data_IF_920024598769
#
_entry.id   IF_920024598769
#
_cell.length_a   1.000
_cell.length_b   1.000
_cell.length_c   1.000
_cell.angle_alpha   90.00
_cell.angle_beta   90.00
_cell.angle_gamma   90.00
#
_symmetry.space_group_name_H-M   'P 1'
#
loop_
_entity.id
_entity.type
_entity.pdbx_description
1 polymer ?
#
# COMPACT_ATOMS: atom_id res chain seq x y z
N UNK A 1 -18.28 -13.93 22.21
CA UNK A 1 -18.88 -13.20 20.93
C UNK A 1 -17.56 -12.73 20.09
N UNK A 2 -17.21 -12.61 18.98
CA UNK A 2 -16.32 -12.48 18.03
C UNK A 2 -16.00 -10.89 18.05
N UNK A 3 -14.97 -10.35 17.71
CA UNK A 3 -14.88 -8.72 17.61
C UNK A 3 -14.36 -8.86 16.07
N UNK A 4 -15.39 -8.35 15.38
CA UNK A 4 -15.54 -8.08 13.57
C UNK A 4 -13.87 -7.31 13.46
N UNK A 5 -13.28 -6.60 14.18
CA UNK A 5 -11.74 -6.10 13.32
C UNK A 5 -10.83 -6.93 13.80
N UNK A 6 -10.94 -7.79 14.96
CA UNK A 6 -9.80 -8.73 15.26
C UNK A 6 -10.30 -9.96 14.16
N UNK A 7 -11.33 -10.03 13.95
CA UNK A 7 -11.74 -11.42 12.83
C UNK A 7 -11.33 -10.56 10.95
N UNK A 8 -11.37 -9.17 10.95
CA UNK A 8 -10.78 -8.31 9.62
C UNK A 8 -9.29 -8.88 9.49
N UNK A 9 -8.69 -8.58 10.91
CA UNK A 9 -7.07 -8.51 10.96
C UNK A 9 -6.59 -9.87 11.06
N UNK A 10 -7.44 -10.48 11.10
CA UNK A 10 -7.23 -12.50 10.98
C UNK A 10 -7.34 -13.10 9.78
N UNK A 11 -8.01 -12.58 8.91
CA UNK A 11 -9.00 -12.97 7.81
C UNK A 11 -8.09 -12.30 6.69
N UNK A 12 -7.60 -11.17 6.43
CA UNK A 12 -7.17 -10.31 5.65
C UNK A 12 -5.64 -11.50 5.15
N UNK A 13 -5.60 -11.22 3.74
CA UNK A 13 -4.64 -11.79 2.93
C UNK A 13 -4.16 -10.88 2.10
N UNK A 14 -2.93 -11.44 1.37
CA UNK A 14 -2.17 -10.33 0.41
C UNK A 14 -2.70 -11.25 -0.70
N UNK A 15 -3.21 -10.37 -1.70
CA UNK A 15 -3.66 -10.75 -2.83
C UNK A 15 -2.73 -10.68 -3.87
N UNK A 16 -2.86 -11.65 -5.03
CA UNK A 16 -1.47 -11.75 -5.94
C UNK A 16 -2.49 -12.19 -7.30
N UNK A 17 -3.83 -11.87 -7.55
CA UNK A 17 -4.41 -11.84 -8.70
C UNK A 17 -5.35 -10.93 -9.00
N UNK A 18 -6.04 -9.89 -9.59
CA UNK A 18 -6.98 -9.04 -9.39
C UNK A 18 -7.89 -9.13 -10.77
N UNK A 19 -8.77 -9.12 -10.70
CA UNK A 19 -9.61 -8.50 -11.65
C UNK A 19 -8.75 -7.54 -12.25
N UNK A 20 -9.34 -7.03 -13.48
CA UNK A 20 -9.37 -5.65 -14.29
C UNK A 20 -10.51 -4.58 -14.18
N UNK A 21 -11.17 -4.93 -13.08
CA UNK A 21 -12.54 -4.25 -13.21
C UNK A 21 -12.04 -3.33 -12.12
N UNK A 22 -12.47 -1.87 -12.40
CA UNK A 22 -11.63 -0.50 -11.90
C UNK A 22 -12.56 -0.41 -10.21
N UNK A 23 -11.78 0.20 -9.27
CA UNK A 23 -12.67 -0.04 -8.10
C UNK A 23 -13.06 1.47 -7.81
N UNK A 24 -14.26 1.98 -7.42
CA UNK A 24 -14.91 3.14 -7.73
C UNK A 24 -14.25 4.61 -6.64
N UNK A 25 -14.15 5.78 -6.85
CA UNK A 25 -13.21 6.70 -6.74
C UNK A 25 -13.54 6.96 -5.10
N UNK A 26 -14.86 6.47 -4.86
CA UNK A 26 -15.36 6.96 -3.38
C UNK A 26 -15.02 5.52 -2.49
N UNK A 27 -14.33 4.44 -2.58
CA UNK A 27 -14.13 3.38 -1.73
C UNK A 27 -12.24 3.25 -2.02
N UNK A 28 -11.78 3.78 -2.79
CA UNK A 28 -10.42 4.34 -2.99
C UNK A 28 -10.20 5.72 -2.03
N UNK A 29 -10.68 6.53 -1.36
CA UNK A 29 -10.58 7.72 -0.39
C UNK A 29 -10.76 7.34 0.42
N UNK A 30 -12.21 6.10 0.57
CA UNK A 30 -12.27 5.66 2.01
C UNK A 30 -11.50 5.18 2.38
N UNK A 31 -10.67 4.16 1.82
CA UNK A 31 -9.70 3.61 1.98
C UNK A 31 -8.70 4.18 2.23
N UNK A 32 -7.99 5.31 1.68
CA UNK A 32 -6.98 6.56 2.48
C UNK A 32 -7.11 6.97 3.08
N UNK A 33 -8.47 7.62 3.86
CA UNK A 33 -8.53 8.09 4.53
C UNK A 33 -8.35 7.22 5.91
N UNK A 34 -8.92 6.32 5.68
CA UNK A 34 -8.76 5.25 6.99
C UNK A 34 -7.59 4.87 7.28
N UNK A 35 -6.63 5.01 5.62
CA UNK A 35 -5.21 4.87 6.21
C UNK A 35 -3.91 6.27 7.13
N UNK A 36 -5.25 7.07 6.59
CA UNK A 36 -4.54 8.19 7.67
C UNK A 36 -5.02 8.45 9.10
N UNK A 37 -5.54 7.30 9.50
CA UNK A 37 -6.10 7.67 10.94
C UNK A 37 -5.15 6.55 11.40
N UNK A 38 -4.12 6.19 11.08
CA UNK A 38 -3.22 5.31 11.88
C UNK A 38 -2.27 6.32 13.09
N UNK A 39 -1.97 5.76 13.86
CA UNK A 39 -0.92 6.40 15.08
C UNK A 39 -0.12 6.55 14.21
N UNK A 40 0.07 7.80 14.80
CA UNK A 40 1.87 8.68 14.19
C UNK A 40 2.45 9.05 15.46
N UNK A 41 3.90 9.31 15.05
CA UNK A 41 5.00 10.06 16.39
C UNK A 41 4.50 11.36 16.24
N UNK A 42 4.06 12.09 17.75
CA UNK A 42 3.88 13.23 18.11
C UNK A 42 2.60 13.78 17.41
N UNK A 43 2.11 13.09 16.59
CA UNK A 43 0.52 13.78 16.06
C UNK A 43 1.28 14.16 14.93
N UNK A 44 2.34 13.76 14.27
CA UNK A 44 3.26 14.94 13.04
C UNK A 44 2.30 14.99 11.77
N UNK A 45 1.30 13.74 11.73
CA UNK A 45 0.92 13.58 10.70
C UNK A 45 1.98 13.59 8.73
N UNK A 46 3.06 13.17 9.26
CA UNK A 46 3.77 13.14 8.15
C UNK A 46 3.80 12.34 7.47
N UNK A 47 2.75 11.85 6.68
CA UNK A 47 2.51 10.77 5.53
C UNK A 47 1.58 11.23 4.81
N UNK A 48 2.01 11.02 3.34
CA UNK A 48 0.26 11.44 2.09
C UNK A 48 0.62 9.97 1.25
N UNK A 49 -0.54 9.82 1.35
CA UNK A 49 -0.85 9.04 -0.19
C UNK A 49 -1.19 9.48 -1.31
N UNK A 50 -1.02 8.72 -2.63
CA UNK A 50 -0.75 8.65 -3.97
C UNK A 50 -2.03 8.00 -4.51
N UNK A 51 -3.26 8.36 -4.86
CA UNK A 51 -4.12 7.54 -5.20
C UNK A 51 -3.83 7.10 -6.62
N UNK A 52 -3.48 6.30 -7.26
CA UNK A 52 -3.61 5.92 -8.87
C UNK A 52 -4.09 5.04 -9.43
N UNK A 53 -4.84 6.20 -10.34
CA UNK A 53 -5.87 4.62 -11.30
C UNK A 53 -5.50 5.20 -12.63
N UNK A 54 -4.47 5.90 -12.82
CA UNK A 54 -4.83 5.83 -14.54
C UNK A 54 -3.30 4.82 -14.74
N UNK A 55 -3.88 4.14 -16.03
CA UNK A 55 -3.70 2.45 -16.23
C UNK A 55 -1.95 3.20 -16.23
N UNK A 56 -1.70 4.10 -17.76
CA UNK A 56 -0.59 4.67 -18.09
C UNK A 56 0.55 4.82 -17.05
N UNK A 57 0.44 5.88 -16.01
CA UNK A 57 1.10 6.14 -14.89
C UNK A 57 0.87 4.80 -14.28
N UNK A 58 0.14 3.77 -13.41
CA UNK A 58 0.51 2.50 -13.23
C UNK A 58 1.17 1.52 -13.81
N UNK A 59 1.23 1.71 -14.72
CA UNK A 59 2.30 0.98 -15.86
C UNK A 59 3.71 1.55 -15.47
N UNK A 60 3.57 2.24 -15.62
CA UNK A 60 5.35 2.99 -15.94
C UNK A 60 5.78 2.82 -14.34
N UNK A 61 4.94 3.09 -12.95
CA UNK A 61 5.05 2.65 -11.89
C UNK A 61 5.62 1.46 -11.75
N UNK A 62 5.07 0.48 -12.09
CA UNK A 62 5.18 -1.38 -12.29
C UNK A 62 6.46 -1.90 -13.09
N UNK A 63 6.65 -0.83 -14.29
CA UNK A 63 8.04 -1.22 -14.98
C UNK A 63 8.95 -0.68 -14.60
N UNK A 64 9.08 0.33 -13.63
CA UNK A 64 10.46 0.99 -12.33
C UNK A 64 10.54 0.12 -11.34
N UNK A 65 9.30 -0.36 -10.89
CA UNK A 65 9.43 -1.28 -9.86
C UNK A 65 9.86 -2.83 -10.35
N UNK A 66 9.72 -3.14 -11.35
CA UNK A 66 10.07 -4.33 -12.09
C UNK A 66 11.78 -4.39 -11.80
N UNK A 67 11.95 -3.15 -12.92
CA UNK A 67 13.17 -2.94 -12.88
C UNK A 67 14.52 -3.22 -11.72
N UNK A 68 13.59 -2.19 -10.64
CA UNK A 68 14.69 -2.16 -9.55
C UNK A 68 14.90 -3.36 -8.77
N UNK A 69 13.63 -4.24 -9.19
CA UNK A 69 13.49 -5.77 -8.23
C UNK A 69 14.21 -6.85 -8.92
N UNK A 70 14.88 -6.48 -10.00
CA UNK A 70 15.74 -7.12 -11.20
C UNK A 70 15.41 -8.40 -11.45
N UNK A 71 13.12 -8.34 -11.84
CA UNK A 71 12.03 -9.33 -11.99
C UNK A 71 12.34 -9.41 -13.94
N UNK A 72 12.30 -10.38 -14.80
CA UNK A 72 12.34 -10.42 -15.72
C UNK A 72 11.24 -9.64 -16.69
N UNK A 73 11.32 -9.62 -17.67
CA UNK A 73 10.23 -8.62 -18.59
C UNK A 73 8.86 -9.05 -18.68
N UNK A 74 7.87 -8.76 -18.61
CA UNK A 74 6.45 -9.04 -18.98
C UNK A 74 5.85 -9.12 -17.23
N UNK A 75 6.84 -9.36 -16.23
CA UNK A 75 6.49 -9.40 -14.99
C UNK A 75 5.64 -8.56 -14.51
N UNK A 76 4.25 -8.43 -13.82
CA UNK A 76 4.10 -7.40 -13.04
C UNK A 76 3.69 -7.77 -11.65
N UNK A 77 4.89 -6.61 -10.59
CA UNK A 77 4.91 -6.56 -9.52
C UNK A 77 3.54 -6.44 -8.69
N UNK A 78 2.74 -5.36 -9.38
CA UNK A 78 1.37 -5.07 -8.91
C UNK A 78 0.12 -6.38 -8.84
N UNK A 79 0.31 -7.64 -9.73
CA UNK A 79 -0.32 -8.89 -10.15
C UNK A 79 -1.64 -8.17 -10.90
N UNK A 80 -1.82 -7.05 -11.38
CA UNK A 80 -2.65 -6.90 -12.55
C UNK A 80 -3.80 -5.72 -11.61
N UNK A 81 -3.18 -5.44 -10.51
CA UNK A 81 -4.25 -4.78 -9.41
C UNK A 81 -4.83 -3.35 -10.26
N UNK A 82 -6.12 -2.88 -10.44
CA UNK A 82 -6.08 -2.11 -11.49
C UNK A 82 -5.81 -0.27 -10.92
N UNK A 83 -5.67 -0.51 -9.36
CA UNK A 83 -5.10 0.87 -9.02
C UNK A 83 -3.90 0.66 -7.67
N UNK A 84 -3.39 1.77 -7.12
CA UNK A 84 -3.02 1.69 -6.44
C UNK A 84 -2.50 2.98 -5.52
N UNK A 85 -1.96 2.76 -3.96
CA UNK A 85 -2.16 3.63 -2.88
C UNK A 85 -0.79 3.60 -2.63
N UNK A 86 0.15 5.17 -3.16
CA UNK A 86 1.70 5.31 -2.86
C UNK A 86 1.77 5.71 -1.18
N UNK A 87 1.83 4.95 -0.49
CA UNK A 87 1.91 5.89 0.69
C UNK A 87 3.91 6.30 1.03
N UNK A 88 3.77 7.92 0.67
CA UNK A 88 5.05 8.52 0.85
C UNK A 88 5.04 9.24 2.63
N UNK A 89 6.46 9.39 3.34
CA UNK A 89 6.69 10.11 4.27
C UNK A 89 7.52 11.38 4.23
N UNK A 90 7.39 12.14 5.10
CA UNK A 90 8.37 13.20 5.45
C UNK A 90 9.64 12.92 5.14
N UNK A 91 10.51 12.92 4.72
CA UNK A 91 12.25 12.60 4.79
C UNK A 91 12.76 13.35 5.69
N UNK A 92 12.34 14.64 6.18
CA UNK A 92 12.84 15.37 7.15
C UNK A 92 12.80 14.76 8.70
N UNK A 93 11.46 13.76 8.76
CA UNK A 93 11.06 13.15 9.99
C UNK A 93 11.38 11.82 10.01
N UNK A 94 12.17 11.73 11.51
CA UNK A 94 12.70 10.63 11.91
C UNK A 94 11.95 9.10 11.80
N UNK A 95 10.51 9.28 12.26
CA UNK A 95 9.59 8.09 12.53
C UNK A 95 8.94 7.68 11.14
N UNK A 96 9.29 8.56 9.80
CA UNK A 96 8.80 8.17 8.61
C UNK A 96 7.96 6.94 7.96
N UNK A 97 9.27 5.55 8.35
CA UNK A 97 9.08 5.01 8.21
C UNK A 97 8.14 4.02 8.92
N UNK A 98 7.88 3.62 10.32
CA UNK A 98 7.22 3.29 10.99
C UNK A 98 5.51 3.88 10.96
N UNK A 99 5.25 5.62 11.15
CA UNK A 99 4.64 6.03 10.63
C UNK A 99 3.53 5.71 9.22
N UNK A 100 4.51 5.23 8.03
CA UNK A 100 4.17 5.27 6.61
C UNK A 100 3.56 3.91 7.14
N UNK A 101 4.45 3.05 7.73
CA UNK A 101 4.24 1.37 7.92
C UNK A 101 2.68 1.43 8.46
N UNK A 102 2.42 1.74 9.41
CA UNK A 102 0.86 1.98 10.04
C UNK A 102 0.06 2.31 9.20
N UNK A 103 0.12 3.25 8.00
CA UNK A 103 -0.62 3.91 7.34
C UNK A 103 -1.16 2.32 6.39
N UNK A 104 -0.11 1.91 5.76
CA UNK A 104 -0.08 0.45 5.06
C UNK A 104 -0.85 -0.45 5.86
N UNK A 105 -0.70 -0.58 7.10
CA UNK A 105 -1.67 -1.51 7.73
C UNK A 105 -3.02 -1.18 7.63
N UNK A 106 -3.29 0.20 7.91
CA UNK A 106 -4.71 0.88 8.02
C UNK A 106 -5.39 0.29 6.28
N UNK A 107 -4.33 0.88 5.60
CA UNK A 107 -5.17 0.60 4.43
C UNK A 107 -5.45 -0.59 3.92
N UNK A 108 -4.71 -1.64 4.49
CA UNK A 108 -5.02 -3.19 3.62
C UNK A 108 -5.94 -3.68 4.62
N UNK A 109 -6.31 -3.15 5.36
CA UNK A 109 -7.42 -3.82 6.70
C UNK A 109 -8.59 -3.09 6.28
N UNK A 110 -8.73 -1.62 5.83
CA UNK A 110 -9.87 -0.98 5.04
C UNK A 110 -10.09 -1.33 3.79
N UNK A 111 -9.57 -1.52 3.12
CA UNK A 111 -9.63 -2.38 1.81
C UNK A 111 -10.23 -3.73 2.25
N UNK A 112 -9.83 -4.42 2.82
CA UNK A 112 -10.40 -5.75 3.49
C UNK A 112 -11.75 -5.80 3.75
N UNK A 113 -11.71 -4.62 5.12
CA UNK A 113 -13.27 -4.64 5.01
C UNK A 113 -14.13 -3.85 4.41
N UNK A 114 -14.03 -3.41 3.27
CA UNK A 114 -14.92 -3.10 2.04
C UNK A 114 -14.92 -4.25 0.79
N UNK A 115 -14.65 -5.38 1.46
CA UNK A 115 -14.76 -6.10 0.26
C UNK A 115 -13.35 -6.35 -0.94
N UNK A 116 -12.86 -5.65 -0.54
CA UNK A 116 -11.71 -5.45 -1.77
C UNK A 116 -10.31 -6.31 -1.12
N UNK A 117 -9.25 -6.38 -2.50
CA UNK A 117 -8.16 -7.01 -1.50
C UNK A 117 -7.28 -6.21 -1.78
N UNK A 118 -6.49 -6.38 -1.39
CA UNK A 118 -4.57 -5.66 -1.15
C UNK A 118 -3.57 -6.14 -1.04
N UNK A 119 -2.51 -5.58 -1.60
CA UNK A 119 -0.58 -6.21 -0.72
C UNK A 119 0.05 -5.17 -0.70
N UNK A 120 1.16 -5.11 0.20
CA UNK A 120 1.96 -4.16 0.02
C UNK A 120 3.58 -4.75 -0.67
N UNK A 121 3.73 -3.73 -1.77
CA UNK A 121 5.05 -4.25 -2.55
C UNK A 121 5.79 -2.82 -2.21
N UNK A 122 6.71 -3.41 -2.41
CA UNK A 122 8.23 -2.50 -1.84
C UNK A 122 8.52 -1.66 -3.13
N UNK A 123 10.11 -1.20 -2.49
CA UNK A 123 10.55 -0.34 -3.57
C UNK A 123 10.08 1.16 -4.27
N UNK A 124 8.96 1.55 -3.44
CA UNK A 124 8.69 2.81 -3.16
C UNK A 124 9.73 4.02 -3.30
N UNK A 125 10.49 3.49 -2.27
CA UNK A 125 11.88 4.39 -1.93
C UNK A 125 13.17 4.43 -2.66
N UNK A 126 12.83 3.65 -4.05
CA UNK A 126 14.01 3.72 -4.21
C UNK A 126 13.58 3.89 -5.92
N UNK A 127 12.20 4.09 -5.93
CA UNK A 127 11.34 4.49 -6.82
C UNK A 127 11.33 6.13 -6.81
N UNK A 128 11.47 7.03 -5.74
CA UNK A 128 10.80 8.07 -5.67
C UNK A 128 12.19 8.75 -5.40
N UNK A 129 13.14 8.04 -5.16
CA UNK A 129 14.32 8.92 -4.85
C UNK A 129 14.98 9.35 -6.04
N UNK A 130 14.66 8.06 -7.36
CA UNK A 130 15.29 8.61 -8.39
C UNK A 130 14.35 9.71 -9.20
N UNK A 131 15.43 9.90 -10.47
CA UNK A 131 14.53 11.17 -11.19
C UNK A 131 13.39 10.94 -11.71
N UNK A 132 12.68 10.40 -11.75
CA UNK A 132 11.07 9.86 -12.81
C UNK A 132 10.11 10.12 -11.68
N UNK A 133 10.68 9.58 -9.96
CA UNK A 133 9.74 9.60 -8.84
C UNK A 133 9.37 11.26 -8.62
N UNK A 134 10.93 11.96 -8.67
CA UNK A 134 11.00 13.17 -8.34
C UNK A 134 10.00 14.30 -9.32
N UNK A 135 10.31 13.82 -10.75
CA UNK A 135 9.47 14.23 -11.75
C UNK A 135 7.94 14.15 -11.38
N UNK A 136 7.66 13.25 -10.98
CA UNK A 136 6.12 12.99 -10.63
C UNK A 136 5.03 13.69 -9.23
N UNK A 137 5.72 13.67 -8.48
CA UNK A 137 6.14 14.68 -7.21
C UNK A 137 5.91 16.05 -7.76
N UNK A 138 6.64 16.64 -7.83
CA UNK A 138 6.77 17.68 -9.29
C UNK A 138 5.50 17.91 -9.90
N UNK A 139 4.97 16.92 -10.31
CA UNK A 139 4.29 17.30 -11.66
C UNK A 139 2.48 16.94 -10.44
N UNK A 140 2.53 16.85 -9.88
CA UNK A 140 1.47 16.25 -8.91
C UNK A 140 1.45 17.87 -7.43
N UNK A 141 2.47 18.80 -7.70
CA UNK A 141 2.00 19.76 -6.78
C UNK A 141 3.21 19.49 -5.03
N UNK A 142 3.41 18.13 -5.04
CA UNK A 142 4.02 17.95 -3.92
C UNK A 142 5.28 18.58 -3.64
N UNK A 143 5.15 19.82 -2.97
CA UNK A 143 6.58 19.81 -2.68
C UNK A 143 7.15 19.40 -1.52
N UNK A 144 8.43 19.77 -1.38
CA UNK A 144 9.32 19.36 0.13
C UNK A 144 9.50 17.74 -0.10
N UNK A 145 10.51 16.90 0.48
CA UNK A 145 11.57 15.94 0.65
C UNK A 145 10.46 14.73 0.85
N UNK A 146 10.24 13.61 -0.12
CA UNK A 146 8.96 12.69 0.71
C UNK A 146 10.05 11.16 0.17
N UNK A 147 9.89 10.56 1.01
CA UNK A 147 10.80 9.27 1.09
C UNK A 147 9.38 8.15 0.78
N UNK A 148 9.12 7.27 -0.07
CA UNK A 148 8.14 6.52 -0.49
C UNK A 148 8.12 4.98 0.29
N UNK A 149 7.32 5.08 0.82
CA UNK A 149 6.99 3.53 1.65
C UNK A 149 6.97 2.53 1.25
N UNK A 150 5.83 2.75 0.61
CA UNK A 150 5.27 1.53 -0.27
C UNK A 150 4.20 1.40 -0.87
N UNK A 151 4.25 0.59 -1.59
CA UNK A 151 2.07 0.35 -2.53
C UNK A 151 1.48 -0.50 -1.86
N UNK A 152 0.63 0.33 -1.60
CA UNK A 152 -0.72 -0.61 -1.24
C UNK A 152 -1.50 -0.92 -2.58
N UNK A 153 -1.12 -2.51 -3.58
CA UNK A 153 -1.92 -2.71 -4.85
C UNK A 153 -3.18 -2.91 -4.33
N UNK A 154 -4.25 -2.48 -5.09
CA UNK A 154 -5.30 -2.12 -4.43
C UNK A 154 -6.87 -2.68 -5.93
N UNK A 155 -7.88 -3.80 -5.19
CA UNK A 155 -8.72 -4.17 -6.35
C UNK A 155 -9.44 -4.95 -6.00
N UNK A 156 -10.43 -5.99 -7.00
CA UNK A 156 -11.33 -7.36 -6.48
C UNK A 156 -10.31 -8.44 -6.90
N UNK A 157 -10.39 -9.13 -5.89
CA UNK A 157 -9.73 -10.71 -6.24
C UNK A 157 -10.22 -11.54 -7.19
N UNK A 158 -9.27 -11.91 -7.93
CA UNK A 158 -9.39 -12.97 -9.40
C UNK A 158 -9.71 -14.32 -9.18
N UNK A 159 -9.55 -14.39 -7.86
CA UNK A 159 -9.37 -15.96 -7.42
C UNK A 159 -9.89 -16.25 -6.13
N UNK A 160 -10.29 -16.96 -5.12
CA UNK A 160 -10.00 -16.83 -3.67
C UNK A 160 -8.88 -16.88 -2.75
N UNK A 161 -8.91 -16.05 -1.92
CA UNK A 161 -7.28 -16.07 -1.16
C UNK A 161 -7.36 -16.75 -0.38
N UNK A 162 -6.12 -17.55 -0.09
CA UNK A 162 -5.57 -18.13 -0.13
C UNK A 162 -5.85 -18.29 1.97
N UNK A 163 -6.16 -19.63 2.40
CA UNK A 163 -6.41 -19.30 4.36
C UNK A 163 -4.72 -19.27 4.73
N UNK A 164 -4.57 -18.68 6.20
CA UNK A 164 -3.67 -18.25 6.98
C UNK A 164 -3.30 -19.29 7.43
N UNK A 165 -1.51 -19.37 7.64
CA UNK A 165 -1.20 -20.05 7.98
C UNK A 165 -0.99 -19.86 9.64
N UNK A 166 -1.35 -20.89 10.34
CA UNK A 166 -1.06 -20.50 12.06
C UNK A 166 -0.02 -20.16 12.32
N UNK A 167 -0.12 -19.17 13.38
CA UNK A 167 0.72 -18.18 13.99
C UNK A 167 1.88 -19.16 14.40
N UNK A 168 2.93 -18.86 14.31
CA UNK A 168 4.01 -20.12 14.91
C UNK A 168 4.14 -20.05 16.64
N UNK A 169 4.40 -20.88 17.59
CA UNK A 169 4.18 -20.68 18.97
C UNK A 169 5.30 -20.08 19.24
N UNK A 170 5.07 -19.17 20.72
CA UNK A 170 5.95 -18.76 21.69
C UNK A 170 6.34 -17.59 20.98
N UNK A 171 5.43 -16.44 20.50
CA UNK A 171 5.26 -15.29 20.51
C UNK A 171 5.01 -14.34 20.97
N UNK A 172 4.18 -14.42 22.10
CA UNK A 172 3.79 -13.66 22.96
C UNK A 172 4.43 -14.49 24.60
N UNK A 173 5.11 -13.64 24.99
CA UNK A 173 5.93 -14.07 26.41
C UNK A 173 5.17 -12.90 27.27
N UNK A 174 4.79 -13.75 28.48
CA UNK A 174 4.68 -12.84 29.47
C UNK A 174 5.96 -12.88 30.62
N UNK A 175 5.84 -11.40 31.15
CA UNK A 175 7.26 -11.18 31.96
C UNK A 175 6.44 -10.27 33.34
#
# INVERSE_FOLDING_TARGET
MSNPIIEAMASRRSCRAFKSDSVPRELLEEVAEAGLWAANGMGKQATKIIIVTDKSLRNRIAEQNRIIGGWKEGFDPFYGAPAMLVVLGDATWANRIYDGSLVMGNLMLAAHSLGLASIWIHRAKEEFEGEDGKSLLKSLGIEGEWEGIGHCAIGYPARELPVGAPRKPNRIIWA
#
